data_IF_907140442776
#
_entry.id   IF_907140442776
#
_cell.length_a   1.000
_cell.length_b   1.000
_cell.length_c   1.000
_cell.angle_alpha   90.00
_cell.angle_beta   90.00
_cell.angle_gamma   90.00
#
_symmetry.space_group_name_H-M   'P 1'
#
loop_
_entity.id
_entity.type
_entity.pdbx_description
1 polymer ?
#
# COMPACT_ATOMS: atom_id res chain seq x y z
N UNK A 1 23.65 13.99 -1.00
CA UNK A 1 22.70 12.71 -1.26
C UNK A 1 23.72 12.76 -2.80
N UNK A 2 23.51 11.34 -2.86
CA UNK A 2 23.99 11.27 -4.49
C UNK A 2 23.76 12.16 -5.70
N UNK A 3 22.10 12.34 -5.76
CA UNK A 3 22.04 13.08 -6.71
C UNK A 3 22.59 14.72 -6.45
N UNK A 4 22.81 15.35 -5.46
CA UNK A 4 24.00 16.54 -4.88
C UNK A 4 25.16 16.29 -5.10
N UNK A 5 25.62 15.12 -5.16
CA UNK A 5 27.66 15.24 -5.09
C UNK A 5 27.88 16.14 -6.26
N UNK A 6 28.68 16.63 -5.82
CA UNK A 6 29.67 17.61 -7.13
C UNK A 6 30.54 16.39 -7.48
N UNK A 7 30.54 16.15 -8.67
CA UNK A 7 31.93 14.82 -9.00
C UNK A 7 33.23 15.51 -9.96
N UNK A 8 33.31 16.81 -9.79
CA UNK A 8 33.90 17.04 -10.32
C UNK A 8 35.35 17.10 -10.08
N UNK A 9 35.77 16.11 -8.45
CA UNK A 9 37.04 15.94 -8.35
C UNK A 9 36.71 14.57 -8.60
N UNK A 10 35.91 13.73 -8.79
CA UNK A 10 36.39 12.25 -9.07
C UNK A 10 36.88 12.10 -10.40
N UNK A 11 38.41 11.75 -10.37
CA UNK A 11 39.14 11.14 -11.72
C UNK A 11 38.92 9.70 -11.74
N UNK A 12 38.54 9.05 -10.72
CA UNK A 12 38.44 7.38 -11.00
C UNK A 12 37.50 6.76 -12.17
N UNK A 13 37.83 6.18 -12.91
CA UNK A 13 36.93 5.87 -14.40
C UNK A 13 36.02 4.43 -13.73
N UNK A 14 36.39 3.88 -12.56
CA UNK A 14 35.78 2.84 -11.87
C UNK A 14 35.48 3.09 -10.39
N UNK A 15 34.13 2.84 -10.04
CA UNK A 15 33.68 2.70 -8.74
C UNK A 15 33.13 1.17 -7.92
N UNK A 16 33.41 1.21 -6.69
CA UNK A 16 33.22 -0.16 -6.56
C UNK A 16 31.30 0.59 -4.98
N UNK A 17 30.67 0.07 -5.33
CA UNK A 17 29.58 0.18 -4.43
C UNK A 17 29.77 -0.63 -3.45
N UNK A 18 29.73 -0.40 -2.11
CA UNK A 18 29.85 -1.28 -0.62
C UNK A 18 28.15 -1.33 -0.35
N UNK A 19 27.30 -1.00 -0.37
CA UNK A 19 26.02 -0.83 -0.24
C UNK A 19 25.21 -2.65 -0.42
N UNK A 20 25.82 -3.65 -0.67
CA UNK A 20 25.24 -4.54 -1.32
C UNK A 20 25.36 -5.45 0.18
N UNK A 21 23.65 -5.95 0.44
CA UNK A 21 23.08 -6.83 1.58
C UNK A 21 23.56 -8.16 1.78
N UNK A 22 24.01 -8.91 0.53
CA UNK A 22 24.31 -9.84 0.23
C UNK A 22 25.71 -10.24 0.23
N UNK A 23 26.63 -11.22 1.26
CA UNK A 23 27.85 -11.37 0.76
C UNK A 23 27.59 -12.25 -0.31
N UNK A 24 29.06 -12.27 -0.77
CA UNK A 24 29.39 -13.34 -1.86
C UNK A 24 28.52 -12.74 -3.15
N UNK A 25 27.59 -12.20 -3.20
CA UNK A 25 26.47 -11.51 -4.61
C UNK A 25 27.21 -10.40 -5.21
N UNK A 26 27.70 -9.90 -6.61
CA UNK A 26 28.27 -8.92 -7.04
C UNK A 26 26.72 -8.16 -7.70
N UNK A 27 26.03 -7.08 -6.84
CA UNK A 27 25.35 -6.71 -7.46
C UNK A 27 25.51 -5.69 -8.39
N UNK A 28 25.17 -5.77 -9.44
CA UNK A 28 25.77 -4.93 -11.14
C UNK A 28 24.69 -4.17 -11.41
N UNK A 29 23.49 -3.96 -10.97
CA UNK A 29 22.65 -2.92 -11.19
C UNK A 29 21.41 -2.82 -10.32
N UNK A 30 20.38 -1.95 -10.20
CA UNK A 30 19.13 -1.91 -9.38
C UNK A 30 17.90 -1.38 -10.09
N UNK A 31 16.61 -1.39 -9.73
CA UNK A 31 16.18 -0.76 -10.77
C UNK A 31 16.20 0.65 -10.15
N UNK A 32 15.61 1.70 -11.00
CA UNK A 32 14.99 3.20 -10.90
C UNK A 32 13.75 3.15 -9.89
N UNK A 33 13.44 4.28 -8.88
CA UNK A 33 12.24 4.28 -8.37
C UNK A 33 10.94 5.63 -8.80
N UNK A 34 10.13 6.02 -8.30
CA UNK A 34 9.27 6.84 -8.67
C UNK A 34 8.16 7.00 -7.44
N UNK A 35 7.57 8.16 -7.15
CA UNK A 35 6.43 7.77 -6.10
C UNK A 35 5.38 8.68 -6.67
N UNK A 36 3.78 7.99 -6.86
CA UNK A 36 3.07 8.42 -7.05
C UNK A 36 1.69 8.83 -6.38
N UNK A 37 0.96 9.61 -6.35
CA UNK A 37 -0.19 9.78 -5.51
C UNK A 37 -0.94 9.90 -5.72
N UNK A 38 -1.92 9.05 -5.57
CA UNK A 38 -3.40 9.35 -6.33
C UNK A 38 -4.47 9.91 -5.03
N UNK A 39 -5.10 10.81 -5.70
CA UNK A 39 -6.29 11.56 -5.23
C UNK A 39 -7.57 11.27 -5.54
N UNK A 40 -8.45 10.68 -4.77
CA UNK A 40 -9.75 10.20 -4.59
C UNK A 40 -10.62 11.28 -4.73
N UNK A 41 -11.16 12.43 -4.72
CA UNK A 41 -12.08 13.10 -3.99
C UNK A 41 -13.66 12.27 -3.89
N UNK A 42 -13.89 12.05 -2.60
CA UNK A 42 -15.14 11.50 -1.91
C UNK A 42 -16.18 12.64 -1.49
N UNK A 43 -17.22 13.05 -1.60
CA UNK A 43 -18.15 14.10 -0.66
C UNK A 43 -19.05 12.72 0.63
N UNK A 44 -18.42 13.70 2.00
CA UNK A 44 -18.79 13.12 2.98
C UNK A 44 -20.53 13.42 3.53
N UNK A 45 -21.05 12.36 3.54
CA UNK A 45 -23.05 12.51 3.74
C UNK A 45 -23.30 12.10 4.99
N UNK A 46 -24.38 12.84 5.24
CA UNK A 46 -25.07 12.20 6.85
C UNK A 46 -25.21 11.05 6.65
N UNK A 47 -24.34 9.86 7.69
CA UNK A 47 -24.87 8.79 8.17
C UNK A 47 -25.82 8.67 8.76
N UNK A 48 -27.07 9.53 8.89
CA UNK A 48 -28.51 9.01 9.98
C UNK A 48 -29.25 7.68 9.28
N UNK A 49 -29.14 7.50 10.34
CA UNK A 49 -30.19 5.91 9.83
C UNK A 49 -29.41 4.83 9.19
N UNK A 50 -27.88 4.45 9.21
CA UNK A 50 -27.05 3.32 8.78
C UNK A 50 -26.90 3.04 10.32
N UNK A 51 -26.37 1.60 10.34
CA UNK A 51 -25.51 0.79 11.04
C UNK A 51 -24.13 0.74 10.40
N UNK A 52 -22.71 0.99 11.34
CA UNK A 52 -21.76 1.21 11.17
C UNK A 52 -20.63 -0.04 11.31
N UNK A 53 -19.97 -0.93 10.28
CA UNK A 53 -19.33 -2.22 10.44
C UNK A 53 -17.97 -1.94 9.99
N UNK A 54 -17.23 -2.19 11.31
CA UNK A 54 -15.44 -2.15 10.89
C UNK A 54 -15.03 -3.78 10.27
N UNK A 55 -14.29 -3.82 9.38
CA UNK A 55 -13.67 -4.39 8.61
C UNK A 55 -12.21 -4.37 8.42
N UNK A 56 -11.60 -5.39 9.16
CA UNK A 56 -9.67 -5.64 9.41
C UNK A 56 -9.22 -6.55 8.12
N UNK A 57 -8.64 -6.32 7.16
CA UNK A 57 -8.11 -7.13 6.72
C UNK A 57 -6.33 -7.20 7.29
N UNK A 58 -5.96 -8.27 7.96
CA UNK A 58 -4.52 -7.92 8.79
C UNK A 58 -3.96 -9.40 8.56
N UNK A 59 -2.96 -9.75 9.28
CA UNK A 59 -2.01 -11.05 9.26
C UNK A 59 -1.58 -11.31 8.22
N UNK A 60 -1.31 -10.43 7.37
CA UNK A 60 -0.36 -10.70 5.98
C UNK A 60 0.87 -10.62 6.29
N UNK A 61 1.85 -11.10 5.35
CA UNK A 61 3.13 -11.13 5.63
C UNK A 61 3.86 -10.04 5.43
N UNK A 62 3.44 -9.09 4.50
CA UNK A 62 4.36 -8.06 4.39
C UNK A 62 5.10 -8.24 3.59
N UNK A 63 6.16 -7.18 3.83
CA UNK A 63 7.53 -7.30 2.86
C UNK A 63 8.00 -5.90 2.09
N UNK A 64 9.22 -5.81 1.55
CA UNK A 64 10.19 -4.93 0.76
C UNK A 64 9.33 -5.07 -0.46
N UNK A 65 8.91 -3.42 -0.75
CA UNK A 65 7.62 -3.67 -2.16
C UNK A 65 8.55 -3.58 -3.77
N UNK A 66 10.00 -3.41 -3.38
CA UNK A 66 10.77 -4.00 -4.14
C UNK A 66 11.82 -5.09 -4.44
N UNK A 67 12.22 -6.01 -3.39
CA UNK A 67 12.77 -6.68 -3.34
C UNK A 67 12.08 -8.21 -2.74
N UNK A 68 11.14 -8.46 -2.17
CA UNK A 68 9.57 -9.52 -2.19
C UNK A 68 8.64 -9.54 -2.94
N UNK A 69 8.28 -8.47 -3.75
CA UNK A 69 7.10 -8.20 -4.85
C UNK A 69 7.19 -9.52 -5.97
N UNK A 70 8.24 -10.04 -5.93
CA UNK A 70 8.01 -10.93 -6.75
C UNK A 70 7.83 -12.75 -6.38
N UNK A 71 7.65 -12.61 -4.68
CA UNK A 71 7.23 -13.47 -4.20
C UNK A 71 5.55 -13.37 -4.35
N UNK A 72 4.96 -12.62 -4.65
CA UNK A 72 3.27 -12.59 -5.03
C UNK A 72 2.83 -12.66 -3.66
N UNK A 73 3.38 -12.10 -2.55
CA UNK A 73 3.18 -11.81 -1.16
C UNK A 73 1.20 -10.84 -1.29
N UNK A 74 0.53 -10.97 -0.50
CA UNK A 74 -0.74 -10.17 -0.88
C UNK A 74 -0.46 -8.64 -0.02
N UNK A 75 -1.17 -7.90 -0.31
CA UNK A 75 -1.33 -6.59 -0.29
C UNK A 75 -2.38 -6.28 0.74
N UNK A 76 -2.68 -5.99 1.94
CA UNK A 76 -3.83 -5.66 2.10
C UNK A 76 -5.22 -4.47 1.87
N UNK A 77 -4.09 -3.46 1.62
CA UNK A 77 -4.54 -2.38 1.00
C UNK A 77 -5.95 -2.91 -1.09
N UNK A 78 -5.07 -3.73 -1.35
CA UNK A 78 -5.61 -4.49 -2.75
C UNK A 78 -7.03 -5.39 -2.07
N UNK A 79 -6.40 -6.21 -1.14
CA UNK A 79 -8.07 -7.31 -0.76
C UNK A 79 -8.64 -6.49 -0.20
N UNK A 80 -8.72 -5.30 0.49
CA UNK A 80 -9.45 -4.63 1.50
C UNK A 80 -10.60 -4.09 0.00
N UNK A 81 -9.87 -3.27 -0.80
CA UNK A 81 -10.52 -2.75 -2.15
C UNK A 81 -11.36 -3.75 -2.93
N UNK A 82 -10.92 -5.60 -3.05
CA UNK A 82 -12.31 -6.48 -3.23
C UNK A 82 -12.95 -6.78 -2.08
N UNK A 83 -12.60 -6.66 -1.23
CA UNK A 83 -13.79 -6.97 -0.03
C UNK A 83 -14.81 -5.50 -0.21
N UNK A 84 -14.85 -4.59 -0.48
CA UNK A 84 -15.92 -3.54 -0.92
C UNK A 84 -16.16 -3.33 -1.69
N UNK A 85 -15.28 -3.63 -2.99
CA UNK A 85 -16.55 -4.21 -4.30
C UNK A 85 -17.14 -5.31 -4.14
N UNK A 86 -16.88 -6.57 -3.72
CA UNK A 86 -18.04 -7.85 -3.85
C UNK A 86 -18.66 -7.04 -2.66
N UNK A 87 -18.63 -6.42 -1.31
CA UNK A 87 -19.66 -6.04 -0.35
C UNK A 87 -20.83 -5.05 -1.06
N UNK A 88 -20.58 -4.35 -1.93
CA UNK A 88 -21.33 -2.85 -3.00
C UNK A 88 -22.36 -3.71 -3.49
N UNK A 89 -21.62 -5.30 -4.00
CA UNK A 89 -22.48 -5.92 -4.71
C UNK A 89 -23.71 -6.69 -4.41
N UNK A 90 -23.12 -6.89 -2.84
CA UNK A 90 -24.11 -7.59 -2.09
C UNK A 90 -24.79 -7.04 -0.97
N UNK A 91 -24.56 -6.08 -0.55
CA UNK A 91 -25.57 -5.29 0.15
C UNK A 91 -25.67 -3.61 -0.70
N UNK A 92 -26.89 -3.85 -1.13
CA UNK A 92 -27.31 -2.78 -1.48
C UNK A 92 -27.29 -1.53 -0.56
N UNK A 93 -26.85 -0.23 -0.63
CA UNK A 93 -26.87 1.18 -0.25
C UNK A 93 -25.60 1.34 0.79
N UNK A 94 -24.82 0.16 0.58
CA UNK A 94 -23.74 0.14 1.38
C UNK A 94 -22.68 1.50 0.79
N UNK A 95 -22.49 2.01 1.96
CA UNK A 95 -21.18 3.51 2.03
C UNK A 95 -20.11 3.18 2.89
N UNK A 96 -18.89 3.65 2.33
CA UNK A 96 -17.38 3.80 2.92
C UNK A 96 -17.86 4.95 3.62
N UNK A 97 -17.28 4.84 5.10
CA UNK A 97 -17.34 5.79 5.85
C UNK A 97 -15.40 6.12 6.36
N UNK A 98 -14.66 4.94 6.23
CA UNK A 98 -13.15 4.96 6.39
C UNK A 98 -12.45 4.09 5.51
N UNK A 99 -11.45 4.61 5.21
CA UNK A 99 -10.54 3.60 4.57
C UNK A 99 -9.19 4.08 4.87
N UNK A 100 -7.93 3.11 5.92
CA UNK A 100 -6.88 3.53 5.91
C UNK A 100 -5.98 1.75 5.89
N UNK A 101 -4.96 2.34 5.20
CA UNK A 101 -3.92 0.98 5.23
C UNK A 101 -2.68 1.32 4.60
N UNK A 102 -1.53 0.30 5.19
CA UNK A 102 -0.23 1.23 5.21
C UNK A 102 0.29 1.67 5.96
N UNK A 103 1.81 2.08 5.97
CA UNK A 103 2.40 2.86 7.08
C UNK A 103 3.86 3.37 6.39
N UNK A 104 4.12 2.68 5.43
CA UNK A 104 5.25 3.08 4.21
C UNK A 104 5.60 2.96 2.62
N UNK A 105 5.55 3.76 2.19
CA UNK A 105 5.39 3.39 0.26
C UNK A 105 6.25 2.17 0.12
N UNK A 106 7.64 2.06 0.71
CA UNK A 106 8.50 0.90 -0.10
C UNK A 106 7.74 -0.32 0.78
N UNK A 107 6.65 -0.67 1.99
CA UNK A 107 6.25 -1.68 2.33
C UNK A 107 4.69 -2.60 1.70
N UNK A 108 5.17 -3.79 1.06
CA UNK A 108 3.90 -4.39 1.27
C UNK A 108 2.80 -4.21 2.09
N UNK A 109 1.94 -4.16 2.02
CA UNK A 109 0.77 -3.80 3.64
C UNK A 109 0.15 -4.60 3.67
N UNK A 110 0.56 -4.94 5.08
CA UNK A 110 -0.16 -6.26 5.49
C UNK A 110 -1.28 -6.19 6.76
N UNK A 111 -1.59 -4.64 6.51
CA UNK A 111 -2.77 -4.41 7.94
C UNK A 111 -3.58 -3.27 7.06
N UNK A 112 -4.90 -2.95 6.79
CA UNK A 112 -5.92 -1.83 6.25
C UNK A 112 -7.36 -2.41 6.40
N UNK A 113 -7.25 -1.22 7.57
CA UNK A 113 -8.94 -1.20 8.43
C UNK A 113 -9.78 -0.23 7.51
N UNK A 114 -11.19 -0.40 7.66
CA UNK A 114 -11.99 0.08 6.88
C UNK A 114 -13.37 0.39 7.99
N UNK A 115 -14.48 1.37 7.26
CA UNK A 115 -15.85 1.25 7.94
C UNK A 115 -16.53 1.68 7.13
N UNK A 116 -17.39 0.79 7.22
CA UNK A 116 -18.52 0.36 5.95
C UNK A 116 -20.02 0.93 6.99
N UNK A 117 -21.02 1.51 5.98
CA UNK A 117 -22.02 2.13 6.29
C UNK A 117 -23.44 1.42 5.70
N UNK A 118 -24.64 0.85 6.40
CA UNK A 118 -25.38 0.11 5.75
C UNK A 118 -27.01 0.64 6.17
N UNK A 119 -27.93 0.72 5.44
CA UNK A 119 -29.46 1.23 6.06
C UNK A 119 -29.55 0.71 7.17
N UNK A 120 -30.48 0.85 8.39
CA UNK A 120 -30.38 0.52 9.72
C UNK A 120 -31.27 -1.16 9.45
N UNK A 121 -31.13 -2.00 9.72
CA UNK A 121 -31.93 -3.10 9.68
C UNK A 121 -31.76 -3.98 8.60
N UNK A 122 -30.91 -4.07 7.67
CA UNK A 122 -30.24 -4.29 6.46
C UNK A 122 -29.33 -5.35 6.86
N UNK A 123 -29.09 -5.56 8.25
CA UNK A 123 -28.00 -6.62 9.12
C UNK A 123 -28.57 -7.37 9.52
N UNK A 124 -29.65 -8.32 8.87
CA UNK A 124 -30.73 -9.32 9.76
C UNK A 124 -30.97 -9.94 8.06
#
# INVERSE_FOLDING_TARGET
>A
GAFALDCSDLKGKKLLNLDSELEGVFTVSCAGGMRSDCLLPAELTDAAGTEGFGITVAGLQGGHSGADIHLGRGSANRLMGRVLATALEKFPGLRLAAISGGQFDNVICSRCDAVAALPAGSGA
#
